data_IF_309187032520
#
_entry.id   IF_309187032520
#
_cell.length_a   1.000
_cell.length_b   1.000
_cell.length_c   1.000
_cell.angle_alpha   90.00
_cell.angle_beta   90.00
_cell.angle_gamma   90.00
#
_symmetry.space_group_name_H-M   'P 1'
#
loop_
_entity.id
_entity.type
_entity.pdbx_description
1 polymer ?
#
# COMPACT_ATOMS: atom_id res chain seq x y z
N UNK A 1 9.29 -5.29 46.72
CA UNK A 1 7.62 -5.67 47.10
C UNK A 1 7.38 -6.43 46.03
N UNK A 2 7.91 -6.54 44.99
CA UNK A 2 8.10 -7.73 43.95
C UNK A 2 8.15 -8.94 44.10
N UNK A 3 9.26 -9.45 45.01
CA UNK A 3 9.66 -10.18 45.50
C UNK A 3 8.93 -11.18 46.58
N UNK A 4 8.36 -10.58 47.15
CA UNK A 4 7.96 -10.49 48.06
C UNK A 4 6.10 -11.30 47.72
N UNK A 5 5.30 -10.42 46.87
CA UNK A 5 3.93 -10.63 46.16
C UNK A 5 4.19 -11.89 45.52
N UNK A 6 5.53 -12.38 45.07
CA UNK A 6 5.52 -13.81 44.57
C UNK A 6 5.85 -14.71 44.85
N UNK A 7 6.82 -14.67 46.33
CA UNK A 7 6.92 -15.18 46.92
C UNK A 7 5.52 -15.55 47.45
N UNK A 8 4.79 -15.00 48.22
CA UNK A 8 3.11 -15.40 48.61
C UNK A 8 2.60 -16.13 47.78
N UNK A 9 2.37 -15.52 46.75
CA UNK A 9 1.16 -16.28 45.36
C UNK A 9 1.73 -17.81 45.54
N UNK A 10 2.93 -18.29 45.71
CA UNK A 10 3.28 -19.96 45.78
C UNK A 10 2.12 -20.14 46.68
N UNK A 11 1.68 -19.60 47.87
CA UNK A 11 0.58 -20.62 48.97
C UNK A 11 -0.46 -20.25 49.10
N UNK A 12 -0.77 -19.13 48.22
CA UNK A 12 -2.02 -18.59 48.73
C UNK A 12 -2.98 -19.13 48.50
N UNK A 13 -4.36 -19.28 49.76
CA UNK A 13 -5.53 -20.02 49.15
C UNK A 13 -6.50 -18.47 48.13
N UNK A 14 -7.78 -18.96 47.91
CA UNK A 14 -8.30 -18.13 47.12
C UNK A 14 -8.70 -16.69 47.36
N UNK A 15 -8.73 -15.93 49.16
CA UNK A 15 -8.97 -15.38 49.12
C UNK A 15 -7.75 -14.50 49.64
N UNK A 16 -6.88 -14.50 49.40
CA UNK A 16 -5.63 -14.88 49.53
C UNK A 16 -4.93 -14.44 48.40
N UNK A 17 -5.26 -15.00 47.31
CA UNK A 17 -4.75 -14.63 45.60
C UNK A 17 -6.04 -13.05 45.47
N UNK A 18 -7.08 -13.36 45.97
CA UNK A 18 -7.53 -12.06 45.72
C UNK A 18 -6.94 -10.70 46.38
N UNK A 19 -6.27 -10.92 47.77
CA UNK A 19 -6.10 -9.80 47.99
C UNK A 19 -4.38 -9.56 47.68
N UNK A 20 -3.52 -10.38 47.43
CA UNK A 20 -2.37 -10.31 46.72
C UNK A 20 -2.33 -9.94 45.50
N UNK A 21 -3.40 -9.90 44.88
CA UNK A 21 -3.41 -9.04 43.39
C UNK A 21 -4.15 -7.84 43.56
N UNK A 22 -4.74 -7.34 44.69
CA UNK A 22 -4.76 -5.76 44.98
C UNK A 22 -3.47 -5.71 45.60
N UNK A 23 -3.11 -5.97 46.07
CA UNK A 23 -1.42 -5.38 46.75
C UNK A 23 -0.42 -5.06 45.52
N UNK A 24 -0.76 -6.33 44.39
CA UNK A 24 -0.19 -5.86 43.04
C UNK A 24 0.01 -4.62 42.58
N UNK A 25 -1.86 -4.77 42.23
CA UNK A 25 -2.32 -3.27 41.73
C UNK A 25 -1.73 -2.15 42.35
N UNK A 26 -2.05 -2.32 43.91
CA UNK A 26 -1.57 -0.94 44.52
C UNK A 26 0.12 -0.52 44.33
N UNK A 27 0.87 -1.53 44.07
CA UNK A 27 2.22 -1.02 44.17
C UNK A 27 2.83 -1.24 42.59
N UNK A 28 1.83 -1.23 41.63
CA UNK A 28 2.02 -1.05 39.85
C UNK A 28 2.80 -2.30 39.44
N UNK A 29 2.48 -3.24 40.26
CA UNK A 29 2.50 -4.51 39.76
C UNK A 29 1.62 -5.30 38.82
N UNK A 30 0.79 -4.95 38.62
CA UNK A 30 -0.50 -4.99 37.88
C UNK A 30 -0.12 -5.46 36.30
N UNK A 31 0.38 -5.09 35.76
CA UNK A 31 1.34 -5.32 34.28
C UNK A 31 2.36 -6.23 34.23
N UNK A 32 3.38 -6.64 35.32
CA UNK A 32 4.19 -7.21 35.75
C UNK A 32 4.10 -8.78 35.13
N UNK A 33 4.87 -9.03 34.34
CA UNK A 33 4.84 -10.51 33.53
C UNK A 33 4.77 -11.94 34.32
N UNK A 34 5.64 -11.52 35.06
CA UNK A 34 6.34 -12.72 36.26
C UNK A 34 5.14 -12.83 37.26
N UNK A 35 5.12 -11.35 37.90
CA UNK A 35 4.19 -11.62 39.22
C UNK A 35 2.77 -11.98 38.46
N UNK A 36 2.22 -11.72 37.25
CA UNK A 36 0.66 -12.20 36.69
C UNK A 36 1.04 -14.14 36.48
N UNK A 37 2.09 -14.13 35.98
CA UNK A 37 2.63 -15.90 35.58
C UNK A 37 2.06 -16.81 37.11
N UNK A 38 2.48 -16.07 37.91
CA UNK A 38 2.49 -16.88 39.33
C UNK A 38 1.72 -16.84 39.79
N UNK A 39 0.52 -15.62 39.68
CA UNK A 39 -0.85 -15.82 40.23
C UNK A 39 -1.77 -16.58 39.16
N UNK A 40 -1.15 -16.66 37.96
CA UNK A 40 -1.88 -17.40 36.84
C UNK A 40 -2.11 -18.49 37.42
N UNK A 41 -0.65 -19.36 37.10
CA UNK A 41 -0.34 -20.54 37.68
C UNK A 41 -1.16 -21.19 38.99
N UNK A 42 -1.14 -20.37 40.17
CA UNK A 42 -1.56 -20.11 41.62
C UNK A 42 -3.17 -20.40 41.46
N UNK A 43 -4.17 -19.47 40.43
CA UNK A 43 -5.43 -19.71 40.12
C UNK A 43 -5.53 -20.83 39.10
N UNK A 44 -5.19 -21.37 38.48
CA UNK A 44 -5.40 -22.30 37.64
C UNK A 44 -5.27 -24.09 38.43
N UNK A 45 -4.07 -23.86 39.29
CA UNK A 45 -3.82 -25.25 40.78
C UNK A 45 -5.07 -24.87 41.30
N UNK A 46 -5.57 -24.05 41.87
CA UNK A 46 -6.68 -23.48 43.11
C UNK A 46 -7.91 -23.94 42.21
N UNK A 47 -8.12 -23.26 41.20
CA UNK A 47 -9.45 -23.61 39.49
C UNK A 47 -10.08 -25.47 39.79
N UNK A 48 -9.14 -26.11 40.04
CA UNK A 48 -9.59 -27.81 40.15
C UNK A 48 -10.47 -28.01 40.76
N UNK A 49 -10.36 -27.69 42.11
CA UNK A 49 -10.83 -27.93 43.55
C UNK A 49 -12.08 -26.59 43.89
N UNK A 50 -12.13 -26.03 43.37
CA UNK A 50 -12.77 -24.49 44.17
C UNK A 50 -14.07 -24.26 43.23
N UNK A 51 -15.08 -24.11 44.25
CA UNK A 51 -16.74 -24.02 43.68
C UNK A 51 -16.54 -23.03 42.65
N UNK A 52 -17.75 -22.60 42.15
CA UNK A 52 -17.86 -21.11 41.50
C UNK A 52 -18.16 -19.80 42.05
N UNK A 53 -18.23 -20.15 43.44
CA UNK A 53 -18.35 -18.53 44.31
C UNK A 53 -16.36 -18.25 44.21
N UNK A 54 -15.67 -19.44 44.76
CA UNK A 54 -14.59 -19.48 44.53
C UNK A 54 -14.03 -19.13 43.15
N UNK A 55 -14.13 -19.49 41.47
CA UNK A 55 -13.61 -19.26 40.47
C UNK A 55 -14.03 -17.84 40.57
N UNK A 56 -15.13 -17.03 41.22
CA UNK A 56 -15.27 -16.02 40.44
C UNK A 56 -14.24 -14.86 41.31
N UNK A 57 -13.97 -15.42 42.67
CA UNK A 57 -12.92 -14.90 43.10
C UNK A 57 -11.71 -14.97 42.55
N UNK A 58 -11.31 -15.74 41.92
CA UNK A 58 -10.15 -16.10 41.48
C UNK A 58 -10.17 -15.37 40.12
N UNK A 59 -11.04 -15.16 39.66
CA UNK A 59 -11.15 -14.03 38.31
C UNK A 59 -10.87 -12.91 38.37
N UNK A 60 -11.72 -12.75 39.89
CA UNK A 60 -11.38 -10.85 39.98
C UNK A 60 -10.03 -10.84 40.43
N UNK A 61 -8.97 -12.12 40.94
CA UNK A 61 -8.24 -11.05 41.38
C UNK A 61 -6.97 -11.79 40.08
N UNK A 62 -7.31 -12.48 39.52
CA UNK A 62 -6.13 -12.52 38.12
C UNK A 62 -6.71 -11.38 37.39
N UNK A 63 -7.91 -11.04 36.85
CA UNK A 63 -8.20 -9.76 36.63
C UNK A 63 -7.55 -8.29 36.94
N UNK A 64 -7.13 -8.22 38.19
CA UNK A 64 -6.02 -7.34 38.95
C UNK A 64 -5.19 -7.06 37.88
N UNK A 65 -4.47 -8.50 37.84
CA UNK A 65 -2.91 -8.59 36.91
C UNK A 65 -3.07 -8.85 35.65
N UNK A 66 -3.44 -7.55 34.79
CA UNK A 66 -3.48 -7.86 33.47
C UNK A 66 -2.30 -7.80 32.45
N UNK A 67 -1.85 -8.86 32.32
CA UNK A 67 -0.98 -8.89 30.82
C UNK A 67 -1.40 -7.75 29.99
N UNK A 68 -1.15 -7.34 29.60
CA UNK A 68 -1.26 -6.57 28.23
C UNK A 68 -1.21 -7.78 27.17
N UNK A 69 -1.85 -8.04 26.91
CA UNK A 69 -2.49 -9.28 26.39
C UNK A 69 -2.70 -8.85 24.73
N UNK A 70 -1.43 -8.45 24.54
CA UNK A 70 -0.61 -7.49 23.59
C UNK A 70 -2.14 -6.70 23.18
N UNK A 71 -2.93 -6.00 24.43
CA UNK A 71 -3.41 -4.41 23.92
C UNK A 71 -2.32 -3.96 23.31
N UNK A 72 -2.08 -4.03 21.99
CA UNK A 72 -1.68 -3.40 21.17
C UNK A 72 -1.90 -2.04 21.84
N UNK A 73 -0.79 -1.61 22.05
CA UNK A 73 -0.70 0.03 23.04
C UNK A 73 -0.97 1.06 21.30
N UNK A 74 -2.23 1.02 21.32
CA UNK A 74 -2.95 1.22 19.85
C UNK A 74 -2.25 0.43 18.92
N UNK A 75 -2.64 -0.12 17.84
CA UNK A 75 -2.65 -0.65 16.36
C UNK A 75 -3.00 1.26 15.97
N UNK A 76 -1.84 2.20 15.99
CA UNK A 76 -1.97 3.58 15.96
C UNK A 76 -1.53 3.31 14.45
N UNK A 77 -2.67 2.77 13.54
CA UNK A 77 -2.70 2.78 12.42
C UNK A 77 -3.21 4.31 11.91
N UNK A 78 -2.20 5.63 11.60
CA UNK A 78 -2.08 6.68 11.53
C UNK A 78 -2.50 7.15 9.69
N UNK A 79 -1.38 6.17 9.32
CA UNK A 79 -1.65 6.42 7.85
C UNK A 79 -1.31 4.80 7.41
N UNK A 80 -2.21 4.46 6.04
CA UNK A 80 -1.81 3.16 5.54
C UNK A 80 -0.36 2.54 5.30
N UNK A 81 0.37 3.36 5.26
CA UNK A 81 1.78 3.37 5.82
C UNK A 81 1.99 2.41 6.69
N UNK A 82 1.21 2.33 7.83
CA UNK A 82 1.28 1.88 9.39
C UNK A 82 1.25 0.23 8.66
N UNK A 83 0.44 -0.22 7.54
CA UNK A 83 0.29 -1.47 7.21
C UNK A 83 0.72 -1.98 6.88
N UNK A 84 1.50 -3.01 7.07
CA UNK A 84 2.15 -3.45 5.42
C UNK A 84 1.25 -4.44 4.13
N UNK A 85 1.66 -3.89 2.93
CA UNK A 85 0.60 -4.27 1.89
C UNK A 85 0.33 -6.08 1.80
N UNK A 86 -0.88 -5.83 1.57
CA UNK A 86 -1.00 -7.53 1.14
C UNK A 86 -0.89 -7.83 -0.47
N UNK A 87 -0.52 -9.52 -0.23
CA UNK A 87 -0.23 -10.11 -1.81
C UNK A 87 -0.73 -9.45 -2.94
N UNK A 88 -2.26 -9.42 -2.86
CA UNK A 88 -3.53 -9.21 -3.47
C UNK A 88 -4.12 -7.77 -3.58
N UNK A 89 -4.02 -7.44 -2.69
CA UNK A 89 -4.25 -5.94 -2.43
C UNK A 89 -3.61 -4.92 -1.75
N UNK A 90 -2.77 -4.88 -2.98
CA UNK A 90 -1.70 -3.35 -2.06
C UNK A 90 -2.38 -2.00 -2.04
N UNK A 91 -1.86 -0.99 -1.61
CA UNK A 91 -1.64 -0.11 -1.18
C UNK A 91 -1.79 0.68 -2.45
N UNK A 92 -2.67 1.76 -3.21
CA UNK A 92 -2.20 2.45 -3.80
C UNK A 92 -0.41 3.09 -4.33
N UNK A 93 0.18 2.62 -5.26
CA UNK A 93 1.37 2.90 -5.42
C UNK A 93 1.87 3.85 -6.57
N UNK A 94 2.44 4.81 -6.64
CA UNK A 94 2.64 5.72 -7.89
C UNK A 94 3.33 4.92 -8.47
N UNK A 95 3.94 4.01 -8.53
CA UNK A 95 4.71 3.17 -9.02
C UNK A 95 3.84 1.73 -9.83
N UNK A 96 3.10 1.31 -8.79
CA UNK A 96 2.51 0.16 -9.33
C UNK A 96 0.84 0.45 -10.26
N UNK A 97 0.46 1.68 -10.07
CA UNK A 97 -0.24 2.45 -10.86
C UNK A 97 0.26 2.80 -12.34
N UNK A 98 1.33 2.72 -12.41
CA UNK A 98 2.40 3.05 -13.54
C UNK A 98 2.24 2.07 -14.14
N UNK A 99 2.37 1.10 -13.42
CA UNK A 99 2.90 -0.79 -13.94
C UNK A 99 1.72 -1.20 -15.09
N UNK A 100 0.58 -0.78 -14.64
CA UNK A 100 -0.72 -0.99 -14.94
C UNK A 100 -0.97 -0.42 -16.73
N UNK A 101 -0.58 0.68 -17.01
CA UNK A 101 -0.26 1.35 -18.49
C UNK A 101 0.27 0.41 -19.66
N UNK A 102 -0.20 0.11 -20.61
CA UNK A 102 0.05 -0.48 -21.90
C UNK A 102 0.21 0.60 -22.88
N UNK A 103 1.12 0.46 -24.07
CA UNK A 103 1.16 1.16 -25.06
C UNK A 103 1.71 0.27 -26.21
N UNK A 104 1.07 0.60 -27.23
CA UNK A 104 1.23 0.13 -28.56
C UNK A 104 1.34 0.56 -29.70
N UNK A 105 1.76 0.89 -30.36
CA UNK A 105 2.02 1.63 -32.03
C UNK A 105 2.61 2.60 -31.83
N UNK A 106 2.18 4.14 -32.58
CA UNK A 106 2.90 5.38 -31.93
C UNK A 106 2.69 6.05 -30.62
N UNK A 107 2.30 5.20 -29.86
CA UNK A 107 2.16 6.23 -28.44
C UNK A 107 3.59 5.03 -27.81
N UNK A 108 4.43 5.86 -26.82
CA UNK A 108 5.45 5.07 -26.07
C UNK A 108 4.78 5.61 -24.98
N UNK A 109 5.21 5.02 -23.58
CA UNK A 109 4.64 5.41 -22.10
C UNK A 109 6.04 5.18 -21.07
N UNK A 110 6.38 6.19 -20.60
CA UNK A 110 7.89 5.83 -20.04
C UNK A 110 7.31 5.59 -18.24
N UNK A 111 7.35 4.05 -18.22
CA UNK A 111 6.27 4.17 -16.46
C UNK A 111 7.59 4.15 -15.20
N UNK A 112 8.75 5.13 -15.33
CA UNK A 112 9.44 5.30 -14.43
C UNK A 112 8.60 6.93 -14.24
N UNK A 113 8.61 7.86 -15.45
CA UNK A 113 8.47 9.07 -15.13
C UNK A 113 6.96 9.50 -15.18
N UNK A 114 6.07 8.79 -15.63
CA UNK A 114 4.70 8.83 -16.13
C UNK A 114 4.10 9.74 -16.99
N UNK A 115 5.43 9.58 -18.42
CA UNK A 115 5.49 10.72 -19.47
C UNK A 115 4.71 9.57 -20.76
N UNK A 116 3.45 10.03 -21.37
CA UNK A 116 3.10 9.97 -22.63
C UNK A 116 4.00 10.50 -23.50
N UNK A 117 4.11 9.99 -25.01
CA UNK A 117 5.08 10.13 -26.14
C UNK A 117 4.68 9.78 -27.00
N UNK A 118 4.01 10.60 -28.46
CA UNK A 118 3.79 10.28 -29.44
C UNK A 118 4.55 10.75 -30.46
N UNK A 119 4.58 10.16 -31.57
CA UNK A 119 5.70 10.67 -32.57
C UNK A 119 4.40 10.95 -33.70
N UNK A 120 4.36 11.67 -34.26
CA UNK A 120 3.59 12.01 -35.61
C UNK A 120 3.98 11.09 -36.80
N UNK A 121 3.63 10.27 -37.24
CA UNK A 121 4.43 9.87 -38.61
C UNK A 121 4.79 10.88 -39.77
N UNK A 122 6.08 11.26 -40.24
CA UNK A 122 6.72 12.09 -41.17
C UNK A 122 5.95 11.31 -42.06
N UNK A 123 5.63 12.30 -42.95
CA UNK A 123 4.86 12.49 -44.28
C UNK A 123 3.71 13.06 -43.98
N UNK A 124 2.49 13.56 -44.03
CA UNK A 124 1.37 13.39 -44.18
C UNK A 124 0.98 14.51 -45.19
N UNK A 125 -0.24 13.81 -45.90
CA UNK A 125 -0.16 14.22 -47.48
C UNK A 125 -1.27 15.57 -46.61
N UNK A 126 -0.44 16.42 -47.62
CA UNK A 126 -0.64 17.96 -47.39
C UNK A 126 -1.70 18.46 -48.59
N UNK A 127 -2.61 19.10 -48.31
CA UNK A 127 -4.10 19.52 -49.42
C UNK A 127 -3.43 21.24 -49.55
N UNK A 128 -3.10 21.47 -51.05
CA UNK A 128 -2.43 22.58 -51.93
C UNK A 128 -4.27 23.20 -52.65
N UNK A 129 -4.44 24.40 -52.99
CA UNK A 129 -5.81 24.85 -53.45
C UNK A 129 -4.75 24.83 -54.89
N UNK A 130 -3.70 25.60 -55.10
CA UNK A 130 -3.11 25.32 -56.48
C UNK A 130 -1.44 24.52 -56.06
N UNK A 131 -0.65 24.68 -57.34
CA UNK A 131 0.30 24.39 -57.32
C UNK A 131 1.41 25.15 -57.22
N UNK A 132 1.25 26.48 -57.29
CA UNK A 132 1.92 27.48 -56.35
C UNK A 132 2.17 27.79 -55.43
N UNK A 133 1.15 26.77 -54.51
CA UNK A 133 1.41 26.96 -53.02
C UNK A 133 2.24 25.94 -52.76
N UNK A 134 2.87 25.13 -53.11
CA UNK A 134 3.52 23.97 -52.88
C UNK A 134 4.85 24.89 -52.22
N UNK A 135 4.97 24.10 -50.81
CA UNK A 135 6.57 24.72 -50.38
C UNK A 135 7.84 24.86 -51.14
N UNK A 136 8.65 25.57 -51.12
CA UNK A 136 9.96 25.78 -51.72
C UNK A 136 11.01 25.29 -51.10
N UNK A 137 10.66 24.93 -49.92
CA UNK A 137 11.56 24.60 -48.88
C UNK A 137 11.07 24.59 -47.76
N UNK A 138 11.89 23.84 -46.74
CA UNK A 138 11.23 22.85 -45.24
C UNK A 138 10.68 22.18 -45.40
N UNK A 139 10.35 20.95 -47.10
CA UNK A 139 10.57 19.80 -47.02
C UNK A 139 11.64 18.89 -47.31
N UNK A 140 11.07 17.27 -46.30
CA UNK A 140 11.89 16.44 -46.97
C UNK A 140 11.80 16.00 -47.93
N UNK A 141 12.69 15.36 -48.43
CA UNK A 141 12.23 13.53 -49.26
C UNK A 141 11.61 12.95 -49.52
N UNK A 142 10.34 12.80 -50.15
CA UNK A 142 9.22 12.12 -50.00
C UNK A 142 7.80 12.69 -49.18
N UNK A 143 7.82 13.99 -48.94
CA UNK A 143 6.72 14.33 -48.53
C UNK A 143 5.59 14.33 -49.80
N UNK A 144 4.20 14.44 -49.34
CA UNK A 144 3.69 14.40 -50.44
C UNK A 144 2.54 15.32 -50.37
N UNK A 145 1.92 15.84 -51.33
CA UNK A 145 0.74 17.17 -51.56
C UNK A 145 -0.21 16.43 -52.20
N UNK A 146 -1.58 16.51 -52.25
CA UNK A 146 -2.55 17.04 -53.25
C UNK A 146 -2.94 18.32 -53.55
N UNK A 147 -2.63 18.17 -54.71
CA UNK A 147 -2.87 19.71 -55.63
C UNK A 147 -4.21 19.53 -55.75
N UNK A 148 -5.36 20.27 -55.73
CA UNK A 148 -7.01 20.40 -55.93
C UNK A 148 -6.95 21.03 -57.28
N UNK A 149 -6.98 22.04 -57.68
CA UNK A 149 -6.96 22.65 -58.97
C UNK A 149 -6.61 21.64 -59.90
N UNK A 150 -5.59 20.86 -59.73
CA UNK A 150 -4.74 20.14 -60.92
C UNK A 150 -5.27 18.61 -60.66
N UNK A 151 -6.38 18.27 -59.20
CA UNK A 151 -6.47 17.32 -59.57
C UNK A 151 -5.23 16.17 -59.16
N UNK A 152 -4.05 16.65 -58.90
CA UNK A 152 -2.70 15.67 -59.25
C UNK A 152 -2.25 15.67 -57.35
N UNK A 153 -1.70 14.17 -57.32
CA UNK A 153 -0.68 14.20 -56.14
C UNK A 153 1.11 14.34 -56.37
N UNK A 154 1.47 15.46 -55.80
CA UNK A 154 2.95 15.45 -55.68
C UNK A 154 3.94 14.54 -54.93
N UNK A 155 5.16 14.46 -55.07
CA UNK A 155 5.91 13.77 -54.33
C UNK A 155 7.07 14.90 -54.14
N UNK A 156 7.53 15.25 -53.27
CA UNK A 156 8.95 15.89 -53.15
C UNK A 156 10.27 15.00 -52.95
N UNK A 157 10.91 15.59 -54.18
CA UNK A 157 12.23 14.27 -54.33
C UNK A 157 13.40 15.16 -53.73
N UNK A 158 13.28 16.00 -52.78
CA UNK A 158 14.76 16.46 -51.95
C UNK A 158 14.86 17.77 -53.12
N UNK A 159 14.75 18.15 -54.57
CA UNK A 159 15.11 19.44 -55.09
C UNK A 159 14.00 19.88 -55.64
N UNK A 160 13.11 19.11 -55.59
CA UNK A 160 11.10 20.05 -55.52
C UNK A 160 10.47 18.90 -55.97
N UNK A 161 9.32 19.56 -56.37
CA UNK A 161 7.99 18.59 -56.21
C UNK A 161 7.46 18.29 -57.90
N UNK A 162 7.40 17.39 -57.77
CA UNK A 162 6.95 16.23 -59.00
C UNK A 162 5.50 15.49 -59.29
N UNK A 163 4.66 15.78 -60.07
CA UNK A 163 3.67 15.33 -60.08
C UNK A 163 4.00 14.16 -60.37
N UNK A 164 2.58 12.82 -59.76
CA UNK A 164 2.31 11.50 -60.18
C UNK A 164 1.71 11.49 -60.95
N UNK A 165 1.81 10.55 -62.26
CA UNK A 165 0.97 10.50 -63.56
C UNK A 165 -0.22 9.38 -62.94
N UNK A 166 -1.38 9.78 -63.19
CA UNK A 166 -2.01 9.19 -62.99
C UNK A 166 -2.40 8.46 -64.70
N UNK A 167 -2.34 7.18 -64.62
CA UNK A 167 -2.46 6.19 -65.97
C UNK A 167 -4.22 6.11 -66.28
#
# INVERSE_FOLDING_TARGET
MKTKIRAEVGGADVDNVLKLSRAAKNTGLDTDGEVEGDFNIRALSLSTTANASEVDKLSRGIKKLITRDVDTGGVSISSSDDVPAGSTNQYFSQGGARGLIQSSGDVSYNSVTGEFSFTAPAGGLTVYTNSSELPLSGNNAGDQALVTSTNRLYIFTGSGWYSVPVS
#
